data_IF_569402448209
#
_entry.id   IF_569402448209
#
_cell.length_a   1.000
_cell.length_b   1.000
_cell.length_c   1.000
_cell.angle_alpha   90.00
_cell.angle_beta   90.00
_cell.angle_gamma   90.00
#
_symmetry.space_group_name_H-M   'P 1'
#
loop_
_entity.id
_entity.type
_entity.pdbx_description
1 polymer ?
#
# COMPACT_ATOMS: atom_id res chain seq x y z
N UNK A 1 -12.37 -7.93 20.18
CA UNK A 1 -11.93 -6.81 19.71
C UNK A 1 -11.59 -5.42 20.03
N UNK A 2 -10.41 -4.81 19.77
CA UNK A 2 -10.16 -3.02 19.63
C UNK A 2 -11.88 -2.53 19.44
N UNK A 3 -11.83 -1.63 19.83
CA UNK A 3 -13.01 -0.78 19.26
C UNK A 3 -12.83 -0.19 18.36
N UNK A 4 -11.52 0.46 18.57
CA UNK A 4 -11.98 1.23 16.92
C UNK A 4 -10.00 1.38 17.22
N UNK A 5 -9.16 2.90 16.59
CA UNK A 5 -8.04 3.27 16.21
C UNK A 5 -7.72 4.50 16.67
N UNK A 6 -6.96 4.50 17.59
CA UNK A 6 -6.71 6.07 18.14
C UNK A 6 -5.42 6.65 17.35
N UNK A 7 -5.52 7.67 16.87
CA UNK A 7 -4.28 8.18 16.09
C UNK A 7 -4.23 9.72 16.22
N UNK A 8 -2.83 10.66 16.34
CA UNK A 8 -3.09 11.98 16.32
C UNK A 8 -3.62 12.24 14.63
N UNK A 9 -2.92 11.21 13.48
CA UNK A 9 -3.42 11.66 12.25
C UNK A 9 -4.51 12.24 12.08
N UNK A 10 -4.71 13.40 11.13
CA UNK A 10 -5.92 13.69 10.94
C UNK A 10 -6.79 15.05 11.27
N UNK A 11 -5.91 15.42 12.89
CA UNK A 11 -5.70 16.39 13.90
C UNK A 11 -5.87 17.39 12.52
N UNK A 12 -7.11 18.86 13.18
CA UNK A 12 -6.63 19.66 12.30
C UNK A 12 -7.42 19.73 10.59
N UNK A 13 -7.71 18.43 10.46
CA UNK A 13 -8.09 18.17 9.03
C UNK A 13 -9.40 18.30 9.03
N UNK A 14 -9.67 18.11 7.45
CA UNK A 14 -11.52 17.48 7.13
C UNK A 14 -11.61 16.50 8.13
N UNK A 15 -10.97 15.58 8.36
CA UNK A 15 -11.30 14.68 9.34
C UNK A 15 -11.82 14.79 10.53
N UNK A 16 -11.03 15.46 11.03
CA UNK A 16 -11.53 16.28 12.77
C UNK A 16 -12.93 16.72 12.55
N UNK A 17 -13.22 16.08 13.88
CA UNK A 17 -15.03 16.58 13.64
C UNK A 17 -15.40 18.00 13.94
N UNK A 18 -14.35 18.64 14.25
CA UNK A 18 -14.18 20.04 14.20
C UNK A 18 -14.61 21.17 12.78
N UNK A 19 -13.83 20.04 11.65
CA UNK A 19 -13.84 20.61 10.48
C UNK A 19 -14.74 19.93 9.49
N UNK A 20 -15.43 18.66 9.86
CA UNK A 20 -16.51 17.81 9.70
C UNK A 20 -16.55 16.67 9.56
N UNK A 21 -15.33 15.93 10.03
CA UNK A 21 -15.74 14.39 10.64
C UNK A 21 -15.34 13.67 9.69
N UNK A 22 -14.69 13.63 8.41
CA UNK A 22 -14.54 12.70 7.67
C UNK A 22 -15.68 12.47 6.32
N UNK A 23 -17.02 13.52 6.59
CA UNK A 23 -17.77 13.74 5.86
C UNK A 23 -17.63 14.03 4.39
N UNK A 24 -17.46 13.43 3.47
CA UNK A 24 -16.86 13.55 1.91
C UNK A 24 -18.10 13.96 1.17
N UNK A 25 -18.97 13.40 1.48
CA UNK A 25 -20.27 13.76 0.89
C UNK A 25 -21.67 14.27 1.48
N UNK A 26 -22.88 14.77 0.68
CA UNK A 26 -23.70 14.79 1.21
C UNK A 26 -24.45 14.09 2.51
N UNK A 27 -24.62 12.82 1.21
CA UNK A 27 -25.41 11.68 2.06
C UNK A 27 -24.81 11.26 3.29
N UNK A 28 -23.02 11.20 3.43
CA UNK A 28 -22.46 10.90 4.85
C UNK A 28 -22.65 11.88 5.70
N UNK A 29 -23.00 13.29 5.48
CA UNK A 29 -23.52 14.05 6.67
C UNK A 29 -24.51 14.08 7.02
N UNK A 30 -25.91 13.46 5.78
CA UNK A 30 -27.23 13.31 6.47
C UNK A 30 -27.33 12.24 7.26
N UNK A 31 -26.76 11.19 6.94
CA UNK A 31 -26.61 9.79 8.25
C UNK A 31 -27.00 10.24 9.06
N UNK A 32 -26.38 11.66 9.77
CA UNK A 32 -25.85 11.54 11.63
C UNK A 32 -24.88 10.97 11.99
N UNK A 33 -24.30 9.41 11.43
CA UNK A 33 -23.84 8.80 11.66
C UNK A 33 -22.17 9.28 11.96
N UNK A 34 -21.25 9.39 13.09
CA UNK A 34 -19.90 10.12 13.30
C UNK A 34 -18.97 8.38 12.92
N UNK A 35 -18.18 9.19 11.99
CA UNK A 35 -17.03 8.28 11.44
C UNK A 35 -15.44 8.10 12.25
N UNK A 36 -15.65 9.49 13.34
CA UNK A 36 -14.53 10.04 13.66
C UNK A 36 -15.10 10.63 15.15
N UNK A 37 -14.04 10.49 16.07
CA UNK A 37 -14.46 11.47 17.47
C UNK A 37 -13.19 12.01 18.02
N UNK A 38 -13.40 12.88 18.47
CA UNK A 38 -12.08 13.64 19.46
C UNK A 38 -12.01 12.99 20.71
N UNK A 39 -11.26 12.32 21.18
CA UNK A 39 -11.41 11.60 22.57
C UNK A 39 -9.34 12.70 22.88
N UNK A 40 -9.25 12.53 24.10
CA UNK A 40 -7.90 12.81 24.95
C UNK A 40 -7.40 11.60 25.53
N UNK A 41 -6.31 11.17 25.38
CA UNK A 41 -5.53 10.63 25.74
C UNK A 41 -4.28 10.84 26.31
N UNK A 42 -3.46 10.38 27.32
CA UNK A 42 -2.90 10.72 28.30
C UNK A 42 -2.40 12.28 27.83
N UNK A 43 -3.37 13.36 28.32
CA UNK A 43 -3.41 14.77 28.18
C UNK A 43 -2.85 15.39 26.96
N UNK A 44 -3.11 14.49 25.54
CA UNK A 44 -3.20 15.07 24.26
C UNK A 44 -4.55 14.84 23.83
N UNK A 45 -4.71 15.71 22.49
CA UNK A 45 -5.93 15.23 21.72
C UNK A 45 -5.70 14.45 20.61
N UNK A 46 -6.67 13.39 20.60
CA UNK A 46 -6.56 12.43 19.26
C UNK A 46 -7.40 12.65 18.68
N UNK A 47 -7.89 11.39 17.35
CA UNK A 47 -8.41 11.16 17.32
C UNK A 47 -8.97 9.88 16.63
N UNK A 48 -10.17 9.50 17.35
CA UNK A 48 -10.86 7.60 17.45
C UNK A 48 -11.07 7.74 16.34
N UNK A 49 -11.21 6.31 15.38
CA UNK A 49 -12.19 5.96 14.49
C UNK A 49 -12.18 4.62 14.99
N UNK A 50 -13.79 4.73 15.05
CA UNK A 50 -14.72 3.20 15.32
C UNK A 50 -14.60 2.17 14.71
N UNK A 51 -14.42 0.76 14.80
CA UNK A 51 -14.00 -0.32 14.25
C UNK A 51 -15.83 -0.34 13.97
N UNK A 52 -15.30 -0.82 12.66
CA UNK A 52 -17.11 -1.40 11.67
C UNK A 52 -17.17 -2.45 11.32
N UNK A 53 -18.57 -3.30 11.15
CA UNK A 53 -18.56 -4.60 10.84
C UNK A 53 -18.37 -4.51 9.23
N UNK A 54 -17.78 -5.70 8.53
CA UNK A 54 -17.76 -6.04 7.42
C UNK A 54 -18.03 -7.14 6.76
N UNK A 55 -18.80 -7.36 6.09
CA UNK A 55 -19.78 -8.20 5.55
C UNK A 55 -19.44 -8.87 4.25
N UNK A 56 -18.61 -8.66 3.50
CA UNK A 56 -18.02 -9.76 2.58
C UNK A 56 -16.79 -8.81 2.09
N UNK A 57 -15.92 -9.80 1.92
CA UNK A 57 -14.60 -8.66 1.19
C UNK A 57 -13.91 -9.93 -0.13
N UNK A 58 -13.31 -9.09 -1.27
CA UNK A 58 -12.70 -10.06 -2.31
C UNK A 58 -11.29 -9.85 -1.93
N UNK A 59 -10.52 -10.76 -1.81
CA UNK A 59 -8.92 -11.28 -2.02
C UNK A 59 -8.60 -12.00 -3.04
N UNK A 60 -7.44 -11.57 -2.76
CA UNK A 60 -6.37 -12.18 -4.23
C UNK A 60 -5.30 -12.85 -3.50
N UNK A 61 -5.14 -13.87 -3.85
CA UNK A 61 -3.56 -14.57 -3.39
C UNK A 61 -3.14 -15.78 -4.85
N UNK A 62 -2.01 -15.92 -4.73
CA UNK A 62 -1.41 -17.16 -5.68
C UNK A 62 -1.85 -17.96 -5.69
N UNK A 63 -1.65 -18.85 -4.08
CA UNK A 63 -2.44 -20.53 -4.02
C UNK A 63 -2.95 -20.42 -2.96
N UNK A 64 -4.41 -21.43 -3.25
CA UNK A 64 -5.14 -21.76 -2.47
C UNK A 64 -4.84 -23.46 -2.36
N UNK A 65 -5.35 -24.02 -1.15
CA UNK A 65 -4.67 -24.84 -1.37
C UNK A 65 -6.52 -25.86 -1.35
N UNK A 66 -6.86 -26.86 -0.86
CA UNK A 66 -8.18 -27.73 -0.84
C UNK A 66 -8.38 -27.78 0.65
N UNK A 67 -7.59 -26.86 1.76
CA UNK A 67 -8.42 -26.83 2.99
C UNK A 67 -8.79 -25.26 2.77
N UNK A 68 -8.33 -24.32 2.08
CA UNK A 68 -8.27 -22.84 1.77
C UNK A 68 -7.59 -22.12 2.73
N UNK A 69 -6.18 -22.13 2.50
CA UNK A 69 -5.27 -22.48 3.33
C UNK A 69 -4.21 -21.08 1.85
N UNK A 70 -4.03 -20.02 1.99
CA UNK A 70 -3.68 -19.17 0.91
C UNK A 70 -1.94 -18.62 1.32
N UNK A 71 -1.60 -18.63 0.43
CA UNK A 71 -0.19 -17.52 -0.23
C UNK A 71 0.16 -16.70 -1.55
N UNK A 72 1.09 -16.33 -0.70
CA UNK A 72 1.11 -14.96 -1.93
C UNK A 72 2.60 -14.48 -2.45
N UNK A 73 3.20 -15.49 -2.47
CA UNK A 73 4.34 -15.52 -3.10
C UNK A 73 4.94 -15.14 -4.51
N UNK A 74 3.44 -15.10 -5.52
CA UNK A 74 3.69 -14.68 -6.59
C UNK A 74 3.40 -13.06 -6.87
N UNK A 75 2.72 -12.54 -6.02
CA UNK A 75 2.03 -11.34 -6.16
C UNK A 75 2.76 -10.21 -5.39
N UNK A 76 2.77 -9.00 -6.82
CA UNK A 76 3.62 -7.85 -6.73
C UNK A 76 3.95 -7.15 -5.36
N UNK A 77 2.65 -7.16 -4.77
CA UNK A 77 2.52 -6.35 -3.16
C UNK A 77 2.31 -7.85 -2.21
N UNK A 78 2.31 -7.54 -1.11
CA UNK A 78 1.85 -7.60 0.16
C UNK A 78 0.61 -6.71 1.17
N UNK A 79 -0.08 -6.30 0.43
CA UNK A 79 -1.17 -5.20 1.01
C UNK A 79 -1.98 -6.11 2.26
N UNK A 80 -3.59 -5.52 2.48
CA UNK A 80 -4.44 -6.04 3.34
C UNK A 80 -4.82 -6.99 3.35
N UNK A 81 -4.52 -7.81 2.46
CA UNK A 81 -5.28 -9.26 2.25
C UNK A 81 -5.55 -10.23 4.05
N UNK A 82 -4.63 -10.14 4.19
CA UNK A 82 -4.64 -10.67 5.66
C UNK A 82 -5.54 -10.05 6.52
N UNK A 83 -5.67 -8.78 6.92
CA UNK A 83 -6.24 -7.94 7.52
C UNK A 83 -7.63 -7.80 7.44
N UNK A 84 -7.93 -7.62 6.32
CA UNK A 84 -9.00 -7.54 5.67
C UNK A 84 -10.04 -9.16 5.64
N UNK A 85 -9.47 -9.91 5.51
CA UNK A 85 -10.14 -11.24 5.60
C UNK A 85 -10.13 -11.80 7.37
N UNK A 86 -9.39 -11.33 8.00
CA UNK A 86 -9.44 -11.34 9.48
C UNK A 86 -10.58 -10.41 9.76
N UNK A 87 -10.92 -9.23 9.61
CA UNK A 87 -11.85 -8.44 9.90
C UNK A 87 -13.29 -8.82 9.18
N UNK A 88 -13.42 -9.20 8.36
CA UNK A 88 -14.61 -9.98 7.49
C UNK A 88 -15.00 -11.27 8.24
N UNK A 89 -14.06 -11.83 8.55
CA UNK A 89 -14.17 -13.31 9.56
C UNK A 89 -14.91 -12.72 11.00
N UNK A 90 -13.68 -11.62 11.26
CA UNK A 90 -14.50 -11.72 13.28
C UNK A 90 -15.79 -10.78 12.71
N UNK A 91 -16.27 -10.48 12.12
CA UNK A 91 -17.56 -9.49 11.77
C UNK A 91 -18.62 -10.74 11.39
N UNK A 92 -18.56 -11.87 11.14
CA UNK A 92 -19.21 -12.91 10.54
C UNK A 92 -19.60 -12.28 9.24
N UNK A 93 -18.91 -12.08 8.64
CA UNK A 93 -18.87 -11.53 6.88
C UNK A 93 -18.70 -12.98 6.27
N UNK A 94 -18.40 -12.95 4.96
CA UNK A 94 -18.15 -13.87 4.06
C UNK A 94 -16.71 -13.56 3.25
N UNK A 95 -16.03 -14.51 3.37
CA UNK A 95 -13.66 -14.28 2.76
C UNK A 95 -13.94 -15.11 1.40
N UNK A 96 -14.04 -14.25 0.58
CA UNK A 96 -14.17 -14.82 -1.45
C UNK A 96 -12.85 -14.55 -1.95
N UNK A 97 -11.95 -15.64 -1.93
CA UNK A 97 -10.48 -15.38 -2.73
C UNK A 97 -9.94 -16.01 -3.84
N UNK A 98 -9.75 -15.05 -4.70
CA UNK A 98 -9.26 -15.85 -5.82
C UNK A 98 -7.75 -16.40 -5.77
N UNK A 99 -7.38 -16.73 -6.88
CA UNK A 99 -6.58 -17.55 -6.51
C UNK A 99 -5.57 -18.15 -8.28
N UNK A 100 -4.34 -17.80 -8.50
CA UNK A 100 -4.16 -18.62 -9.44
C UNK A 100 -4.39 -20.22 -10.46
N UNK A 101 -4.40 -20.75 -8.99
CA UNK A 101 -4.25 -21.98 -8.94
C UNK A 101 -5.15 -22.74 -7.17
N UNK A 102 -5.71 -23.60 -7.42
CA UNK A 102 -6.16 -25.00 -6.12
C UNK A 102 -4.93 -25.63 -6.07
N UNK A 103 -4.32 -25.92 -5.06
CA UNK A 103 -3.26 -26.78 -5.06
C UNK A 103 -3.50 -27.98 -3.84
N UNK A 104 -2.70 -28.73 -3.81
CA UNK A 104 -3.40 -30.16 -2.90
C UNK A 104 -2.99 -29.48 -1.42
N UNK A 105 -4.12 -30.05 -0.75
CA UNK A 105 -3.75 -29.75 0.70
C UNK A 105 -2.74 -29.84 1.48
N UNK A 106 -1.76 -29.10 2.58
CA UNK A 106 -0.12 -29.56 2.66
C UNK A 106 0.22 -28.98 1.75
N UNK A 107 0.14 -28.85 0.49
CA UNK A 107 1.54 -28.14 -0.74
C UNK A 107 1.92 -27.21 -0.07
N UNK A 108 1.39 -26.23 0.32
CA UNK A 108 1.91 -24.62 0.86
C UNK A 108 2.82 -24.97 2.26
N UNK A 109 4.13 -24.37 2.04
CA UNK A 109 4.68 -24.58 3.59
C UNK A 109 4.28 -23.83 4.66
N UNK A 110 4.14 -24.08 5.37
CA UNK A 110 3.20 -23.70 6.75
C UNK A 110 4.04 -21.70 6.89
N UNK A 111 5.32 -21.93 6.86
CA UNK A 111 5.56 -20.48 6.74
C UNK A 111 5.15 -19.46 5.84
N UNK A 112 4.65 -19.94 4.38
CA UNK A 112 3.95 -19.22 3.64
C UNK A 112 2.48 -18.93 3.82
N UNK A 113 1.80 -20.00 4.29
CA UNK A 113 0.38 -19.50 4.39
C UNK A 113 0.23 -18.10 5.21
N UNK A 114 -0.14 -17.28 4.41
CA UNK A 114 -0.62 -16.26 4.62
C UNK A 114 -1.74 -15.68 5.38
N UNK A 115 -2.97 -16.41 5.17
CA UNK A 115 -4.26 -16.74 5.24
C UNK A 115 -4.89 -17.98 5.63
N UNK A 116 -4.92 -18.40 6.80
CA UNK A 116 -5.18 -19.55 7.17
C UNK A 116 -6.67 -20.26 6.44
N UNK A 117 -7.33 -21.29 6.17
CA UNK A 117 -8.37 -21.53 5.54
C UNK A 117 -9.28 -21.73 6.65
N UNK A 118 -9.64 -21.52 7.52
CA UNK A 118 -10.83 -21.34 8.73
C UNK A 118 -11.29 -19.80 8.36
N UNK A 119 -10.35 -19.12 7.88
CA UNK A 119 -10.85 -17.64 7.28
C UNK A 119 -11.45 -17.16 6.18
N UNK A 120 -11.86 -18.53 5.10
CA UNK A 120 -11.83 -18.33 3.85
C UNK A 120 -12.76 -19.20 3.53
N UNK A 121 -14.44 -18.77 2.94
CA UNK A 121 -15.30 -19.14 3.10
C UNK A 121 -15.84 -20.08 1.48
N UNK A 122 -14.87 -18.70 0.39
CA UNK A 122 -14.77 -19.53 -1.09
C UNK A 122 -13.64 -19.28 -1.50
N UNK A 123 -13.04 -20.28 -2.10
CA UNK A 123 -12.18 -19.91 -2.97
C UNK A 123 -12.36 -20.24 -4.43
N UNK A 124 -11.98 -19.32 -5.36
CA UNK A 124 -12.64 -19.77 -6.76
C UNK A 124 -10.51 -19.45 -7.39
N UNK A 125 -10.67 -20.41 -8.60
CA UNK A 125 -9.58 -20.16 -9.12
C UNK A 125 -10.02 -19.59 -10.45
N UNK A 126 -8.67 -18.32 -10.78
CA UNK A 126 -8.96 -17.30 -11.46
C UNK A 126 -8.01 -17.91 -12.97
N UNK A 127 -9.26 -17.36 -13.89
CA UNK A 127 -8.81 -17.58 -15.31
C UNK A 127 -6.86 -16.68 -15.81
N UNK A 128 -6.33 -17.36 -16.50
CA UNK A 128 -4.99 -16.52 -16.72
C UNK A 128 -5.32 -14.99 -16.50
N UNK A 129 -6.43 -14.68 -17.63
CA UNK A 129 -6.77 -13.35 -18.34
C UNK A 129 -7.06 -12.56 -17.31
N UNK A 130 -7.66 -13.26 -16.23
CA UNK A 130 -7.89 -12.06 -14.73
C UNK A 130 -7.27 -12.77 -13.88
N UNK A 131 -5.89 -13.31 -13.70
CA UNK A 131 -5.19 -13.47 -12.83
C UNK A 131 -4.02 -12.59 -12.78
N UNK A 132 -4.17 -11.38 -13.74
CA UNK A 132 -2.86 -10.85 -13.72
C UNK A 132 -1.73 -10.36 -12.17
N UNK A 133 -0.38 -10.77 -12.43
CA UNK A 133 0.11 -10.06 -11.40
C UNK A 133 0.24 -8.18 -10.90
N UNK A 134 0.14 -7.72 -11.79
CA UNK A 134 -0.04 -6.25 -11.78
C UNK A 134 -1.41 -5.90 -13.34
N UNK A 135 -1.67 -4.67 -13.60
CA UNK A 135 -2.45 -3.81 -14.20
C UNK A 135 -2.01 -4.01 -15.91
N UNK A 136 -0.33 -3.74 -15.92
CA UNK A 136 0.47 -4.08 -17.36
C UNK A 136 1.48 -4.93 -17.66
N UNK A 137 0.72 -5.85 -16.86
CA UNK A 137 1.49 -7.22 -17.03
C UNK A 137 1.23 -8.37 -17.65
N UNK A 138 1.29 -8.97 -18.96
CA UNK A 138 0.70 -9.58 -19.61
C UNK A 138 1.28 -11.51 -18.91
N UNK A 139 2.19 -10.95 -18.47
CA UNK A 139 3.62 -12.57 -18.06
C UNK A 139 3.77 -12.23 -16.63
N UNK A 140 3.73 -13.27 -15.77
CA UNK A 140 4.15 -13.33 -14.76
C UNK A 140 5.96 -12.82 -14.77
N UNK A 141 6.32 -11.78 -13.61
CA UNK A 141 7.51 -10.81 -13.66
C UNK A 141 8.03 -11.43 -12.02
N UNK A 142 9.11 -12.37 -12.30
CA UNK A 142 9.56 -12.92 -10.83
C UNK A 142 10.24 -11.53 -9.82
N UNK A 143 10.73 -11.06 -10.96
CA UNK A 143 11.61 -9.50 -10.16
C UNK A 143 10.72 -8.43 -9.76
N UNK A 144 9.17 -8.87 -9.62
CA UNK A 144 8.51 -7.92 -8.86
C UNK A 144 8.11 -8.41 -7.62
N UNK A 145 7.99 -10.07 -7.97
CA UNK A 145 7.59 -10.14 -6.60
C UNK A 145 8.99 -10.64 -5.33
N UNK A 146 10.35 -9.93 -5.59
CA UNK A 146 11.16 -10.67 -5.05
C UNK A 146 11.53 -11.76 -5.24
N UNK A 147 11.54 -12.21 -6.01
CA UNK A 147 11.40 -13.84 -6.26
C UNK A 147 13.00 -14.11 -7.30
N UNK A 148 13.53 -13.07 -8.01
CA UNK A 148 14.66 -12.91 -8.93
C UNK A 148 14.83 -11.44 -8.76
N UNK A 149 16.30 -11.29 -9.57
CA UNK A 149 16.77 -10.27 -9.58
C UNK A 149 17.20 -9.61 -10.95
N UNK A 150 17.07 -8.92 -11.50
CA UNK A 150 16.90 -8.76 -13.50
C UNK A 150 18.25 -7.54 -13.38
N UNK A 151 18.96 -7.25 -13.99
CA UNK A 151 19.54 -6.61 -14.33
C UNK A 151 19.38 -5.51 -14.61
N UNK A 152 19.63 -4.30 -13.80
CA UNK A 152 19.02 -2.62 -13.92
C UNK A 152 19.25 -2.06 -14.87
N UNK A 153 20.04 -2.79 -16.05
CA UNK A 153 19.97 -2.16 -17.30
C UNK A 153 18.59 -2.33 -18.14
N UNK A 154 18.39 -1.12 -19.03
CA UNK A 154 17.28 -0.84 -20.16
C UNK A 154 16.36 -0.20 -19.24
N UNK A 155 16.02 0.23 -18.21
CA UNK A 155 15.63 1.50 -18.12
C UNK A 155 15.27 2.72 -18.70
N UNK A 156 14.42 2.45 -19.40
CA UNK A 156 14.54 4.01 -20.15
C UNK A 156 14.34 4.89 -19.37
N UNK A 157 14.98 6.38 -19.95
CA UNK A 157 15.60 7.26 -18.85
C UNK A 157 14.27 8.12 -18.84
N UNK A 158 13.63 8.67 -17.89
CA UNK A 158 12.99 10.06 -17.71
C UNK A 158 13.57 10.88 -18.90
N UNK A 159 12.14 10.82 -19.88
CA UNK A 159 12.58 12.03 -20.87
C UNK A 159 12.77 12.97 -20.15
N UNK A 160 13.89 14.04 -20.78
CA UNK A 160 14.14 15.54 -20.71
C UNK A 160 12.35 16.55 -20.72
N UNK A 161 12.23 16.56 -19.25
CA UNK A 161 11.07 17.57 -19.85
C UNK A 161 10.33 18.07 -18.65
N UNK A 162 9.35 18.93 -17.99
CA UNK A 162 9.17 19.54 -16.70
C UNK A 162 9.02 18.46 -15.82
N UNK A 163 8.56 17.07 -15.87
CA UNK A 163 8.58 16.06 -14.99
C UNK A 163 9.73 15.27 -14.42
N UNK A 164 10.89 15.45 -15.56
CA UNK A 164 12.17 15.21 -15.22
C UNK A 164 12.85 15.89 -14.39
N UNK A 165 12.71 17.56 -14.86
CA UNK A 165 13.37 18.69 -13.97
C UNK A 165 12.85 18.43 -12.60
N UNK A 166 11.58 18.39 -12.38
CA UNK A 166 10.87 18.11 -10.95
C UNK A 166 11.61 17.34 -10.44
N UNK A 167 11.54 16.27 -10.45
CA UNK A 167 12.11 14.56 -10.21
C UNK A 167 13.29 14.77 -9.69
N UNK A 168 14.49 15.18 -10.45
CA UNK A 168 15.83 15.85 -10.32
C UNK A 168 15.94 16.65 -9.56
N UNK A 169 15.09 18.05 -9.50
CA UNK A 169 14.86 19.02 -8.48
C UNK A 169 14.93 18.34 -6.87
N UNK A 170 13.61 17.35 -6.85
CA UNK A 170 13.02 16.45 -5.50
C UNK A 170 14.17 16.03 -5.01
N UNK A 171 14.97 15.44 -6.15
CA UNK A 171 16.06 13.75 -5.54
C UNK A 171 17.01 14.67 -5.12
N UNK A 172 17.31 16.05 -5.01
CA UNK A 172 18.33 17.04 -4.82
C UNK A 172 18.21 17.16 -2.82
N UNK A 173 16.84 17.21 -2.40
CA UNK A 173 16.33 17.26 -1.12
C UNK A 173 16.92 15.64 -0.39
N UNK A 174 16.92 14.49 -1.10
CA UNK A 174 17.28 13.34 -0.37
C UNK A 174 18.87 13.18 0.19
N UNK A 175 18.69 12.25 1.09
CA UNK A 175 19.93 12.31 1.69
C UNK A 175 20.56 11.36 2.15
N UNK A 176 21.88 10.98 2.03
CA UNK A 176 22.44 9.75 2.01
C UNK A 176 21.73 8.67 3.28
N UNK A 177 22.13 7.18 3.44
CA UNK A 177 21.38 6.48 4.24
C UNK A 177 20.10 6.98 4.83
N UNK A 178 19.02 7.18 4.07
CA UNK A 178 17.67 7.54 4.63
C UNK A 178 16.50 6.69 3.65
N UNK A 179 16.05 6.77 4.56
CA UNK A 179 14.36 5.69 4.73
C UNK A 179 13.48 6.98 3.66
N UNK A 180 13.27 6.64 2.43
CA UNK A 180 12.30 7.68 1.45
C UNK A 180 11.14 6.98 1.06
N UNK A 181 9.77 7.25 1.28
CA UNK A 181 8.56 7.25 0.92
C UNK A 181 8.07 7.96 -0.39
N UNK A 182 8.26 7.09 -1.66
CA UNK A 182 7.59 7.85 -2.99
C UNK A 182 6.26 7.55 -3.08
N UNK A 183 5.77 9.19 -2.81
CA UNK A 183 3.76 8.85 -3.79
C UNK A 183 3.48 8.18 -5.05
N UNK A 184 2.73 8.43 -5.76
CA UNK A 184 1.93 7.69 -6.90
C UNK A 184 2.49 8.77 -7.80
N UNK A 185 2.21 8.82 -9.01
CA UNK A 185 2.15 9.89 -10.12
C UNK A 185 3.54 10.97 -9.93
N UNK A 186 3.78 12.01 -9.97
CA UNK A 186 5.31 12.79 -10.12
C UNK A 186 5.99 12.55 -8.78
N UNK A 187 6.06 11.93 -7.87
CA UNK A 187 7.06 11.63 -7.46
C UNK A 187 7.48 9.90 -7.40
N UNK A 188 6.72 9.22 -8.36
CA UNK A 188 7.49 7.96 -8.62
C UNK A 188 8.51 8.18 -10.07
N UNK A 189 8.38 9.45 -10.44
CA UNK A 189 9.61 9.82 -11.64
C UNK A 189 11.08 10.26 -10.65
N UNK A 190 11.39 10.25 -9.42
CA UNK A 190 12.37 10.02 -8.57
C UNK A 190 13.28 8.75 -8.38
N UNK A 191 12.35 7.71 -8.20
CA UNK A 191 13.11 6.37 -9.10
C UNK A 191 13.82 6.14 -10.08
N UNK A 192 13.43 6.63 -11.15
CA UNK A 192 13.83 6.76 -12.46
C UNK A 192 15.17 7.55 -12.75
N UNK A 193 15.15 8.63 -12.13
CA UNK A 193 15.63 9.49 -11.90
C UNK A 193 17.15 8.63 -11.32
N UNK A 194 17.28 8.25 -10.03
CA UNK A 194 18.09 7.75 -9.11
C UNK A 194 18.77 6.93 -9.60
N UNK A 195 17.83 5.68 -10.18
CA UNK A 195 18.35 4.46 -11.37
C UNK A 195 19.20 5.39 -12.65
N UNK A 196 18.68 6.47 -12.92
CA UNK A 196 19.78 7.15 -14.29
C UNK A 196 20.62 7.80 -14.11
N UNK A 197 20.87 8.24 -13.01
CA UNK A 197 21.96 9.29 -11.95
C UNK A 197 23.10 8.32 -11.23
N UNK A 198 22.79 7.12 -11.08
CA UNK A 198 23.80 6.20 -10.27
C UNK A 198 23.27 6.57 -8.90
N UNK A 199 22.05 7.37 -8.32
CA UNK A 199 22.22 7.03 -7.15
C UNK A 199 21.17 6.10 -5.93
N UNK A 200 20.95 5.31 -6.35
CA UNK A 200 20.23 4.02 -6.05
C UNK A 200 20.39 3.79 -5.00
N UNK A 201 21.70 3.28 -4.42
CA UNK A 201 22.56 3.05 -3.61
C UNK A 201 22.94 4.24 -2.54
N UNK A 202 22.68 5.10 -2.55
CA UNK A 202 22.45 6.25 -1.34
C UNK A 202 21.48 6.15 -0.42
N UNK A 203 20.63 6.13 -1.00
CA UNK A 203 18.96 5.86 0.00
C UNK A 203 17.91 4.30 -0.25
N UNK A 204 17.25 4.22 0.74
CA UNK A 204 16.43 3.23 0.99
C UNK A 204 15.25 3.69 0.10
N UNK A 205 14.52 3.27 -0.94
CA UNK A 205 13.11 3.84 -1.76
C UNK A 205 12.47 3.32 -0.79
N UNK A 206 11.08 3.43 -0.57
CA UNK A 206 10.00 2.71 0.02
C UNK A 206 8.67 3.29 -0.52
N UNK A 207 7.82 2.07 -0.88
CA UNK A 207 6.17 2.15 -1.26
C UNK A 207 5.62 1.73 0.10
N UNK A 208 4.29 2.68 0.50
CA UNK A 208 3.34 2.23 1.73
C UNK A 208 3.02 0.84 1.38
N UNK A 209 2.56 0.29 -0.04
CA UNK A 209 2.65 -0.95 -0.38
C UNK A 209 3.07 -1.82 0.30
N UNK A 210 4.25 -1.92 1.37
CA UNK A 210 5.35 -2.97 0.88
C UNK A 210 7.07 -2.98 1.17
N UNK A 211 6.91 -2.73 -0.51
CA UNK A 211 8.20 -2.82 -1.11
C UNK A 211 9.50 -1.90 -0.64
N UNK A 212 10.44 -2.45 -0.33
CA UNK A 212 11.44 -1.88 -0.12
C UNK A 212 13.19 -1.81 -0.77
N UNK A 213 13.59 -0.82 -1.20
CA UNK A 213 14.90 -1.31 -2.41
C UNK A 213 14.25 -1.01 -3.41
N UNK A 214 15.11 -1.31 -4.76
CA UNK A 214 14.89 -1.40 -6.05
C UNK A 214 14.25 -0.26 -6.39
N UNK A 215 13.30 -0.55 -7.68
CA UNK A 215 13.36 0.74 -8.78
C UNK A 215 11.69 0.72 -8.71
N UNK A 216 10.63 1.48 -8.01
CA UNK A 216 9.44 1.73 -8.06
C UNK A 216 8.66 1.86 -9.48
N UNK A 217 7.51 1.16 -10.05
CA UNK A 217 6.90 1.27 -11.10
C UNK A 217 5.64 2.28 -11.14
N UNK A 218 5.87 2.79 -12.32
CA UNK A 218 4.74 3.97 -12.20
C UNK A 218 3.54 3.58 -12.72
N UNK A 219 2.38 4.73 -13.42
CA UNK A 219 1.19 4.51 -14.12
C UNK A 219 0.12 3.78 -12.85
N UNK A 220 -0.13 2.99 -13.52
CA UNK A 220 -1.17 2.02 -13.01
C UNK A 220 -0.40 0.77 -12.03
N UNK A 221 0.62 0.69 -12.54
CA UNK A 221 1.49 -0.85 -11.37
C UNK A 221 2.21 0.16 -10.86
N UNK A 222 1.39 1.46 -10.07
CA UNK A 222 2.38 1.76 -8.74
C UNK A 222 1.96 1.05 -7.53
N UNK A 223 2.98 1.00 -7.17
CA UNK A 223 2.80 0.17 -5.49
C UNK A 223 3.86 -1.40 -5.77
N UNK A 224 3.91 -1.86 -7.36
CA UNK A 224 5.26 -2.67 -7.29
C UNK A 224 6.70 -1.96 -7.23
N UNK A 225 7.37 -2.87 -7.21
CA UNK A 225 8.92 -2.35 -7.26
C UNK A 225 9.35 -3.77 -8.18
N UNK A 226 10.62 -3.00 -9.04
CA UNK A 226 11.87 -4.63 -9.45
C UNK A 226 12.59 -4.23 -8.70
N UNK A 227 13.19 -5.69 -8.49
CA UNK A 227 14.27 -5.92 -7.45
C UNK A 227 14.05 -5.57 -6.19
N UNK A 228 13.01 -5.71 -5.47
CA UNK A 228 12.87 -5.17 -3.91
C UNK A 228 13.95 -5.96 -3.26
N UNK A 229 14.26 -5.02 -2.57
CA UNK A 229 15.13 -5.64 -1.23
C UNK A 229 15.00 -6.54 -0.28
N UNK A 230 13.36 -5.95 0.29
CA UNK A 230 12.46 -6.29 1.21
C UNK A 230 10.87 -6.45 0.37
N UNK A 231 10.18 -7.15 1.20
CA UNK A 231 8.34 -7.17 0.66
C UNK A 231 8.00 -6.74 2.16
N UNK A 232 7.71 -6.17 2.76
CA UNK A 232 7.18 -6.28 3.92
C UNK A 232 5.43 -5.69 3.60
N UNK A 233 4.80 -6.08 4.83
CA UNK A 233 2.89 -6.04 4.62
C UNK A 233 3.04 -4.68 4.77
N UNK A 234 1.96 -4.06 4.37
CA UNK A 234 1.62 -2.12 4.12
C UNK A 234 1.48 -2.13 5.91
N UNK A 235 0.63 -3.69 6.33
CA UNK A 235 0.64 -2.98 7.58
C UNK A 235 2.28 -2.74 8.79
N UNK A 236 2.80 -3.26 8.02
CA UNK A 236 4.01 -3.37 9.09
C UNK A 236 5.20 -2.19 8.14
N UNK A 237 4.91 -1.89 7.17
CA UNK A 237 5.72 -0.80 6.60
C UNK A 237 5.24 0.62 7.46
N UNK A 238 3.51 0.85 7.49
CA UNK A 238 2.80 2.29 7.92
C UNK A 238 3.54 2.05 9.21
N UNK A 239 3.30 1.00 10.27
CA UNK A 239 3.66 0.66 11.29
C UNK A 239 5.61 1.49 11.48
N UNK A 240 6.09 1.05 10.72
CA UNK A 240 7.58 1.46 10.95
C UNK A 240 7.81 2.89 10.48
N UNK A 241 7.18 3.52 9.62
CA UNK A 241 6.72 5.09 9.12
C UNK A 241 6.19 6.10 10.72
N UNK A 242 5.45 5.09 11.32
CA UNK A 242 4.65 5.85 12.38
C UNK A 242 5.41 5.51 13.81
N UNK A 243 6.39 4.87 13.34
CA UNK A 243 7.52 4.68 14.54
C UNK A 243 8.48 5.57 14.88
N UNK A 244 8.78 6.60 13.43
CA UNK A 244 9.56 7.64 13.32
C UNK A 244 10.87 7.20 12.41
N UNK A 245 10.64 5.84 11.39
CA UNK A 245 11.99 5.32 10.48
C UNK A 245 12.06 6.11 9.36
N UNK A 246 10.50 6.76 8.57
CA UNK A 246 10.54 7.83 7.61
C UNK A 246 11.80 8.79 8.05
N UNK A 247 12.61 9.32 7.33
CA UNK A 247 13.21 10.22 6.74
C UNK A 247 12.14 11.36 5.68
N UNK A 248 12.37 11.03 4.96
CA UNK A 248 11.32 11.89 4.06
C UNK A 248 10.18 10.98 3.31
N UNK A 249 8.81 11.75 3.24
CA UNK A 249 7.85 11.40 2.32
C UNK A 249 8.05 12.69 0.83
N UNK A 250 7.85 12.44 0.07
CA UNK A 250 7.87 12.91 -1.69
C UNK A 250 6.75 12.48 -2.29
N UNK A 251 5.59 13.52 -1.78
CA UNK A 251 3.85 13.11 -2.02
C UNK A 251 3.49 14.11 -3.15
N UNK A 252 2.37 13.62 -4.22
CA UNK A 252 2.08 14.55 -5.09
C UNK A 252 0.44 15.34 -4.39
N UNK A 253 0.32 16.41 -4.94
CA UNK A 253 -0.69 17.09 -4.19
C UNK A 253 -1.26 17.79 -5.68
N UNK A 254 -2.67 18.18 -5.34
CA UNK A 254 -3.50 19.04 -6.37
C UNK A 254 -3.20 20.59 -6.35
N UNK A 255 -3.08 21.32 -5.14
CA UNK A 255 -3.48 22.51 -5.20
C UNK A 255 -2.24 22.94 -3.66
N UNK A 256 -1.64 24.02 -3.84
CA UNK A 256 -0.70 24.67 -2.66
C UNK A 256 -0.85 26.42 -2.66
N UNK A 257 -1.00 26.74 -1.16
CA UNK A 257 -1.28 28.15 -1.17
C UNK A 257 0.32 28.81 -0.74
N UNK A 258 0.29 30.09 -0.53
CA UNK A 258 1.68 30.62 -0.37
C UNK A 258 2.07 30.41 1.15
N UNK A 259 1.33 29.51 2.07
CA UNK A 259 1.81 29.36 3.26
C UNK A 259 2.32 27.87 3.45
N UNK A 260 2.47 27.09 2.18
CA UNK A 260 2.54 25.55 2.30
C UNK A 260 1.78 25.21 2.22
N UNK A 261 0.39 24.99 2.52
CA UNK A 261 -0.59 24.08 2.60
C UNK A 261 -0.96 23.39 1.42
N UNK A 262 -1.59 22.43 1.45
CA UNK A 262 -1.44 21.14 0.45
C UNK A 262 -2.83 20.85 0.62
N UNK A 263 -3.80 20.60 -0.82
CA UNK A 263 -4.99 19.85 -0.93
C UNK A 263 -5.07 18.63 -1.83
N UNK A 264 -4.60 17.45 -1.07
CA UNK A 264 -4.59 16.37 -1.77
C UNK A 264 -5.68 15.44 -1.80
N UNK A 265 -6.85 15.73 -1.74
CA UNK A 265 -8.22 15.39 -1.72
C UNK A 265 -9.38 16.04 -1.99
N UNK A 266 -8.99 17.04 -2.69
CA UNK A 266 -10.53 17.79 -2.36
C UNK A 266 -10.22 18.87 -3.43
N UNK A 267 -11.20 18.61 -5.20
CA UNK A 267 -11.06 19.60 -6.17
C UNK A 267 -12.01 20.17 -6.80
#
# INVERSE_FOLDING_TARGET
GLPGAIATTGLGTFADPRNGGGKANQRARDTGKEVVSLVELGGKECLFYPSFPIDVCFIRATYGDEAGNLSIQNEAMNIEQFEVAAAVHNSGGIVIAQVDRVVKQGSIPAKEVLIHGFMVDYLVEGRPEYSMQSFETDAFRPEIAGLASIPAVGFDPLPMGPRKICCRRAAMELRPNSLINLGIGMPGGIGSVAEGEGLTDLFTLSLECGPLGGIPLGGIDFGATINPEAMYRMAYILQLYDGGALDRAVLGFAEVDRLGNVNAHSF
#
